data_IF_658263396151
#
_entry.id   IF_658263396151
#
_cell.length_a   1.000
_cell.length_b   1.000
_cell.length_c   1.000
_cell.angle_alpha   90.00
_cell.angle_beta   90.00
_cell.angle_gamma   90.00
#
_symmetry.space_group_name_H-M   'P 1'
#
loop_
_entity.id
_entity.type
_entity.pdbx_description
1 polymer ?
#
# COMPACT_ATOMS: atom_id res chain seq x y z
N UNK A 1 -26.04 -12.08 1.48
CA UNK A 1 -25.18 -12.56 0.60
C UNK A 1 -23.70 -12.87 0.69
N UNK A 2 -23.34 -14.02 0.41
CA UNK A 2 -22.23 -14.61 0.95
C UNK A 2 -20.79 -13.97 -0.42
N UNK A 3 -19.65 -13.59 0.13
CA UNK A 3 -18.22 -13.11 -0.88
C UNK A 3 -17.76 -14.51 -1.18
N UNK A 4 -18.34 -14.89 -1.47
CA UNK A 4 -17.87 -16.93 -1.86
C UNK A 4 -18.48 -17.28 -3.18
N UNK A 5 -17.40 -18.02 -3.64
CA UNK A 5 -18.04 -19.03 -4.57
C UNK A 5 -18.51 -20.21 -4.27
N UNK A 6 -19.25 -21.17 -4.51
CA UNK A 6 -20.23 -22.51 -4.18
C UNK A 6 -18.73 -23.17 -4.14
N UNK A 7 -18.70 -24.06 -3.20
CA UNK A 7 -17.51 -25.00 -3.01
C UNK A 7 -16.35 -24.35 -2.46
N UNK A 8 -16.30 -23.36 -2.04
CA UNK A 8 -14.82 -22.46 -1.93
C UNK A 8 -14.92 -21.57 -1.16
N UNK A 9 -13.39 -21.67 0.03
CA UNK A 9 -13.32 -20.64 0.94
C UNK A 9 -12.64 -19.28 0.09
N UNK A 10 -12.66 -17.87 0.91
CA UNK A 10 -12.37 -17.22 0.82
C UNK A 10 -11.17 -16.63 1.35
N UNK A 11 -9.69 -15.66 1.13
CA UNK A 11 -9.13 -15.15 1.67
C UNK A 11 -8.85 -13.59 1.29
N UNK A 12 -7.87 -13.00 1.91
CA UNK A 12 -7.05 -11.95 1.44
C UNK A 12 -7.43 -11.24 0.49
N UNK A 13 -8.99 -10.38 1.40
CA UNK A 13 -9.32 -9.35 1.16
C UNK A 13 -8.68 -7.63 0.39
N UNK A 14 -8.72 -7.43 -0.80
CA UNK A 14 -8.14 -6.16 -1.17
C UNK A 14 -9.25 -5.11 -1.56
N UNK A 15 -9.78 -4.33 -0.77
CA UNK A 15 -10.75 -2.92 -1.48
C UNK A 15 -9.51 -2.38 -1.85
N UNK A 16 -10.42 -1.51 -3.16
CA UNK A 16 -9.76 -0.52 -3.89
C UNK A 16 -11.23 0.42 -3.76
N UNK A 17 -11.29 2.16 -3.71
CA UNK A 17 -12.21 2.91 -4.05
C UNK A 17 -12.09 3.47 -5.23
N UNK A 18 -13.40 3.61 -5.45
CA UNK A 18 -13.68 4.28 -7.05
C UNK A 18 -13.96 5.72 -7.31
N UNK A 19 -13.35 6.65 -7.38
CA UNK A 19 -13.67 7.94 -6.23
C UNK A 19 -14.70 8.78 -7.45
N UNK A 20 -14.99 8.48 -9.04
CA UNK A 20 -15.48 9.07 -9.83
C UNK A 20 -16.91 8.72 -9.52
N UNK A 21 -17.24 7.69 -9.14
CA UNK A 21 -18.99 7.11 -8.89
C UNK A 21 -19.06 6.68 -7.63
N UNK A 22 -17.83 6.34 -7.48
CA UNK A 22 -18.07 6.09 -5.20
C UNK A 22 -18.40 4.90 -5.14
N UNK A 23 -17.62 4.08 -6.30
CA UNK A 23 -17.82 2.37 -6.33
C UNK A 23 -16.66 1.73 -4.88
N UNK A 24 -17.33 1.12 -4.31
CA UNK A 24 -15.88 0.26 -3.53
C UNK A 24 -16.10 -1.11 -4.33
N UNK A 25 -14.89 -1.63 -4.73
CA UNK A 25 -14.75 -3.26 -5.22
C UNK A 25 -13.67 -3.78 -3.97
N UNK A 26 -14.28 -4.73 -3.41
CA UNK A 26 -13.44 -5.66 -2.79
C UNK A 26 -12.81 -6.74 -3.46
N UNK A 27 -12.05 -7.06 -3.94
CA UNK A 27 -11.14 -8.00 -4.62
C UNK A 27 -10.87 -9.16 -3.41
N UNK A 28 -10.73 -10.43 -3.67
CA UNK A 28 -10.21 -11.65 -2.95
C UNK A 28 -10.32 -12.66 -3.62
N UNK A 29 -9.25 -14.06 -3.32
CA UNK A 29 -9.13 -15.16 -3.50
C UNK A 29 -10.06 -16.17 -3.30
N UNK A 30 -11.03 -17.01 -4.24
CA UNK A 30 -11.85 -17.99 -3.77
C UNK A 30 -10.91 -19.44 -3.85
N UNK A 31 -10.59 -20.18 -3.05
CA UNK A 31 -9.77 -21.42 -3.20
C UNK A 31 -10.72 -22.77 -3.42
N UNK A 32 -10.41 -23.32 -4.33
CA UNK A 32 -11.46 -24.89 -4.23
C UNK A 32 -11.55 -25.44 -2.83
N UNK A 33 -12.35 -25.92 -2.04
CA UNK A 33 -12.29 -26.72 -0.98
C UNK A 33 -11.54 -26.69 0.44
N UNK A 34 -10.31 -27.48 0.43
CA UNK A 34 -9.78 -27.40 1.48
C UNK A 34 -8.44 -27.45 0.91
N UNK A 35 -7.91 -27.23 -0.19
CA UNK A 35 -6.99 -27.09 -1.08
C UNK A 35 -5.97 -26.29 -0.32
N UNK A 36 -4.68 -26.27 0.15
CA UNK A 36 -3.79 -25.71 0.78
C UNK A 36 -2.95 -25.15 0.11
N UNK A 37 -2.23 -23.64 -0.28
CA UNK A 37 -0.94 -22.97 -1.10
C UNK A 37 -0.23 -23.86 -1.10
N UNK A 38 0.43 -24.43 -0.38
CA UNK A 38 1.44 -25.99 -0.22
C UNK A 38 1.00 -26.66 -1.32
N UNK A 39 0.00 -27.49 -1.17
CA UNK A 39 0.16 -28.52 -1.84
C UNK A 39 -0.38 -28.22 -3.62
N UNK A 40 -0.93 -26.73 -3.45
CA UNK A 40 -0.91 -26.13 -5.14
C UNK A 40 0.51 -25.35 -5.65
N UNK A 41 1.37 -25.34 -4.67
CA UNK A 41 2.62 -25.32 -5.10
C UNK A 41 3.82 -25.93 -5.03
N UNK A 42 3.12 -27.73 -4.99
CA UNK A 42 3.88 -28.79 -4.66
C UNK A 42 3.47 -29.58 -6.24
N UNK A 43 2.42 -29.58 -6.42
CA UNK A 43 1.49 -30.13 -7.48
C UNK A 43 1.91 -29.32 -9.09
N UNK A 44 2.06 -28.12 -8.85
CA UNK A 44 1.93 -26.81 -9.63
C UNK A 44 0.14 -27.01 -10.04
N UNK A 45 -0.85 -27.54 -9.58
CA UNK A 45 -2.12 -27.60 -9.74
C UNK A 45 -2.56 -26.38 -8.94
N UNK A 46 -3.40 -25.05 -9.92
CA UNK A 46 -4.15 -24.36 -9.55
C UNK A 46 -5.67 -24.54 -9.01
N UNK A 47 -6.07 -24.12 -8.09
CA UNK A 47 -6.91 -24.25 -7.10
C UNK A 47 -7.66 -22.61 -6.90
N UNK A 48 -7.23 -21.76 -7.06
CA UNK A 48 -7.28 -20.31 -6.74
C UNK A 48 -8.48 -19.30 -7.93
N UNK A 49 -9.06 -18.73 -7.28
CA UNK A 49 -9.98 -17.96 -8.38
C UNK A 49 -9.99 -16.84 -8.27
N UNK A 50 -10.00 -15.27 -9.06
CA UNK A 50 -9.62 -13.59 -8.82
C UNK A 50 -11.16 -13.69 -8.77
N UNK A 51 -11.89 -12.99 -7.93
CA UNK A 51 -13.00 -12.77 -7.18
C UNK A 51 -13.24 -11.10 -7.13
N UNK A 52 -14.45 -10.58 -7.18
CA UNK A 52 -14.51 -9.21 -6.55
C UNK A 52 -16.39 -9.06 -6.32
N UNK A 53 -16.13 -8.54 -5.19
CA UNK A 53 -17.79 -8.07 -5.38
C UNK A 53 -17.81 -6.46 -5.29
N UNK A 54 -18.73 -5.42 -5.39
CA UNK A 54 -19.33 -4.35 -5.75
C UNK A 54 -20.06 -3.70 -4.87
N UNK A 55 -19.82 -2.47 -4.12
CA UNK A 55 -21.37 -1.59 -3.76
C UNK A 55 -20.58 -0.45 -4.41
N UNK A 56 -22.31 -0.16 -4.68
CA UNK A 56 -22.77 1.42 -5.05
C UNK A 56 -23.35 2.23 -4.21
N UNK A 57 -23.17 2.37 -2.73
CA UNK A 57 -23.48 2.76 -1.59
C UNK A 57 -22.95 2.64 -0.66
N UNK A 58 -21.69 3.20 -1.02
CA UNK A 58 -20.64 3.11 0.09
C UNK A 58 -20.14 1.82 1.52
N UNK A 59 -20.78 1.09 0.75
CA UNK A 59 -20.55 -0.51 1.80
C UNK A 59 -21.77 -1.09 2.27
N UNK A 60 -23.03 -0.36 2.06
CA UNK A 60 -24.00 -0.76 2.46
C UNK A 60 -24.98 -2.05 2.25
N UNK A 61 -24.57 -2.22 0.75
CA UNK A 61 -24.73 -3.23 0.09
C UNK A 61 -24.14 -3.64 -0.87
N UNK A 62 -24.01 -5.09 -1.29
CA UNK A 62 -23.00 -5.97 -2.54
C UNK A 62 -23.38 -6.55 -3.39
N UNK A 63 -22.56 -6.51 -4.71
CA UNK A 63 -23.45 -7.62 -5.80
C UNK A 63 -23.17 -9.11 -5.67
N UNK A 64 -23.32 -9.73 -6.65
CA UNK A 64 -23.11 -11.46 -6.69
C UNK A 64 -21.73 -10.67 -6.73
N UNK A 65 -20.96 -12.16 -6.68
CA UNK A 65 -19.54 -12.34 -6.72
C UNK A 65 -19.16 -12.57 -8.68
N UNK A 66 -18.56 -11.51 -9.21
CA UNK A 66 -17.82 -11.72 -10.11
C UNK A 66 -16.28 -12.39 -10.31
N UNK A 67 -16.36 -13.79 -10.73
CA UNK A 67 -14.90 -14.52 -11.10
C UNK A 67 -14.34 -14.07 -12.09
N UNK A 68 -13.03 -12.77 -12.36
CA UNK A 68 -12.36 -12.36 -13.24
C UNK A 68 -11.15 -13.40 -13.67
N UNK A 69 -10.98 -14.88 -13.25
CA UNK A 69 -10.11 -15.77 -13.36
C UNK A 69 -10.05 -15.78 -14.90
N UNK A 70 -10.85 -15.53 -15.72
CA UNK A 70 -10.50 -16.23 -17.18
C UNK A 70 -10.58 -14.95 -18.08
N UNK A 71 -10.98 -13.79 -17.42
CA UNK A 71 -10.85 -12.12 -18.32
C UNK A 71 -9.37 -11.95 -17.60
N UNK A 72 -8.64 -11.89 -16.52
CA UNK A 72 -7.37 -11.33 -15.96
C UNK A 72 -6.52 -12.32 -16.49
N UNK A 73 -6.74 -13.62 -15.71
CA UNK A 73 -5.71 -14.05 -16.28
C UNK A 73 -6.00 -15.24 -16.92
N UNK A 74 -6.84 -15.54 -17.96
CA UNK A 74 -7.09 -16.84 -18.94
C UNK A 74 -5.98 -17.72 -18.95
N UNK A 75 -5.39 -18.43 -20.13
CA UNK A 75 -4.72 -18.92 -20.93
C UNK A 75 -3.27 -18.94 -19.55
N UNK A 76 -2.66 -17.97 -19.06
CA UNK A 76 -1.66 -18.18 -17.91
C UNK A 76 -1.83 -18.62 -16.90
N UNK A 77 -3.38 -19.03 -16.35
CA UNK A 77 -3.39 -19.50 -15.09
C UNK A 77 -2.65 -21.54 -15.16
N UNK A 78 -2.43 -21.23 -16.30
CA UNK A 78 -1.74 -22.93 -16.27
C UNK A 78 -0.64 -23.30 -15.71
N UNK A 79 0.37 -21.56 -16.22
CA UNK A 79 1.73 -21.50 -15.40
C UNK A 79 2.08 -20.60 -13.63
N UNK A 80 0.78 -20.82 -13.00
CA UNK A 80 0.40 -20.24 -12.06
C UNK A 80 0.08 -21.34 -11.07
N UNK A 81 0.89 -21.76 -10.06
CA UNK A 81 0.69 -22.90 -9.40
C UNK A 81 -0.32 -22.45 -8.33
N UNK A 82 -0.51 -21.06 -7.92
CA UNK A 82 -1.44 -20.28 -7.07
C UNK A 82 -1.06 -18.95 -7.61
N UNK A 83 -1.96 -18.15 -6.80
CA UNK A 83 -1.87 -16.61 -6.62
C UNK A 83 -2.86 -15.84 -5.63
N UNK A 84 -2.61 -14.77 -5.33
CA UNK A 84 -3.45 -13.65 -4.18
C UNK A 84 -3.33 -12.38 -4.97
N UNK A 85 -4.22 -11.61 -4.23
CA UNK A 85 -4.26 -10.18 -4.64
C UNK A 85 -4.14 -9.91 -2.89
N UNK A 86 -3.67 -8.69 -2.70
CA UNK A 86 -3.29 -7.48 -1.49
C UNK A 86 -2.23 -8.72 -0.43
N UNK A 87 -2.41 -9.59 0.51
CA UNK A 87 -3.82 -8.62 0.94
C UNK A 87 -3.21 -6.80 1.57
N UNK A 88 -4.39 -6.33 2.04
CA UNK A 88 -4.87 -4.65 2.36
C UNK A 88 -5.44 -4.08 1.49
N UNK A 89 -4.85 -3.14 0.50
CA UNK A 89 -5.94 -2.12 -0.12
C UNK A 89 -5.42 -1.97 -1.66
N UNK A 90 -6.10 -1.85 -2.42
CA UNK A 90 -5.79 -1.19 -3.87
C UNK A 90 -5.91 0.52 -3.84
N UNK A 91 -5.41 1.02 -4.94
CA UNK A 91 -5.63 2.53 -5.30
C UNK A 91 -5.94 3.13 -6.32
N UNK A 92 -6.71 3.91 -6.26
CA UNK A 92 -7.16 5.04 -7.45
C UNK A 92 -5.68 5.81 -7.70
N UNK A 93 -4.85 5.65 -8.92
CA UNK A 93 -3.99 6.95 -9.34
C UNK A 93 -4.57 8.10 -9.92
N UNK A 94 -3.65 8.69 -9.82
CA UNK A 94 -3.94 10.78 -10.43
C UNK A 94 -4.73 10.64 -11.87
N UNK A 95 -4.23 9.50 -12.60
CA UNK A 95 -4.59 8.94 -14.37
C UNK A 95 -5.98 8.75 -13.76
N UNK A 96 -7.02 8.01 -12.98
CA UNK A 96 -8.05 7.33 -12.81
C UNK A 96 -7.70 5.90 -12.65
N UNK A 97 -6.55 4.95 -13.38
CA UNK A 97 -6.79 4.13 -13.02
C UNK A 97 -6.53 3.40 -11.85
N UNK A 98 -7.35 2.45 -11.75
CA UNK A 98 -7.84 1.33 -10.81
C UNK A 98 -6.44 0.66 -10.66
N UNK A 99 -5.42 0.47 -9.46
CA UNK A 99 -4.65 -0.55 -9.26
C UNK A 99 -4.84 -1.73 -8.05
N UNK A 100 -4.45 -2.74 -8.33
CA UNK A 100 -4.56 -3.97 -6.89
C UNK A 100 -3.42 -4.98 -6.95
N UNK A 101 -2.76 -4.50 -5.86
CA UNK A 101 -1.38 -5.46 -5.89
C UNK A 101 -1.69 -6.60 -5.93
N UNK A 102 -1.04 -7.52 -6.29
CA UNK A 102 -1.43 -9.16 -6.26
C UNK A 102 0.28 -9.96 -6.42
N UNK A 103 0.04 -11.21 -6.35
CA UNK A 103 1.01 -12.33 -6.35
C UNK A 103 0.80 -13.19 -6.89
N UNK A 104 1.94 -13.94 -7.68
CA UNK A 104 1.62 -15.63 -8.03
C UNK A 104 2.85 -16.40 -8.16
N UNK A 105 2.77 -17.32 -7.65
CA UNK A 105 3.96 -18.21 -7.65
C UNK A 105 4.16 -19.37 -8.60
N UNK A 106 4.68 -18.55 -9.82
CA UNK A 106 4.95 -18.91 -11.40
C UNK A 106 5.63 -19.83 -11.64
N UNK A 107 5.37 -20.98 -12.23
CA UNK A 107 5.93 -22.52 -12.94
C UNK A 107 6.85 -21.99 -13.95
N UNK A 108 7.98 -21.62 -14.29
CA UNK A 108 8.67 -21.51 -16.00
C UNK A 108 8.52 -23.16 -16.40
N UNK A 109 8.55 -23.54 -16.38
CA UNK A 109 8.82 -24.79 -16.84
C UNK A 109 7.65 -26.22 -16.32
N UNK A 110 7.16 -26.55 -17.45
CA UNK A 110 6.13 -27.97 -16.95
C UNK A 110 6.14 -29.38 -17.61
N UNK A 111 7.97 -29.53 -16.87
CA UNK A 111 7.91 -30.86 -17.40
C UNK A 111 6.98 -32.30 -17.55
N UNK A 112 6.77 -32.35 -19.01
CA UNK A 112 5.26 -33.48 -19.26
C UNK A 112 5.94 -34.98 -18.77
N UNK A 113 7.28 -35.45 -18.61
CA UNK A 113 7.75 -36.68 -18.73
C UNK A 113 8.08 -37.05 -17.29
N UNK A 114 7.85 -36.11 -16.41
CA UNK A 114 8.41 -37.19 -14.78
C UNK A 114 7.85 -36.22 -13.73
N UNK A 115 7.70 -36.85 -12.90
CA UNK A 115 6.56 -36.06 -11.73
C UNK A 115 8.35 -35.19 -10.51
N UNK A 116 8.60 -34.45 -11.21
CA UNK A 116 9.48 -34.03 -10.36
C UNK A 116 8.44 -32.67 -9.43
N UNK A 117 9.07 -32.24 -8.53
CA UNK A 117 8.41 -31.33 -7.75
C UNK A 117 7.84 -29.66 -8.69
N UNK A 118 7.45 -29.33 -8.47
CA UNK A 118 6.92 -27.98 -9.89
C UNK A 118 8.00 -26.84 -8.64
N UNK A 119 8.89 -26.00 -9.53
CA UNK A 119 10.09 -25.27 -8.70
C UNK A 119 9.01 -24.11 -9.33
N UNK A 120 7.78 -23.59 -8.55
CA UNK A 120 7.14 -22.64 -8.39
C UNK A 120 8.07 -21.45 -7.52
N UNK A 121 7.90 -20.23 -8.05
CA UNK A 121 9.03 -19.43 -7.69
C UNK A 121 7.34 -18.02 -7.73
N UNK A 122 7.81 -17.07 -5.88
CA UNK A 122 6.62 -16.09 -5.85
C UNK A 122 7.32 -14.80 -6.71
N UNK A 123 6.23 -13.80 -7.33
CA UNK A 123 6.86 -13.12 -7.93
C UNK A 123 5.46 -12.03 -7.83
N UNK A 124 5.37 -10.55 -7.11
CA UNK A 124 4.28 -9.50 -7.36
C UNK A 124 3.89 -9.05 -8.17
N UNK A 125 3.07 -8.65 -8.89
CA UNK A 125 2.37 -8.27 -10.44
C UNK A 125 1.57 -6.72 -9.74
N UNK A 126 0.88 -6.18 -10.41
CA UNK A 126 -0.62 -5.68 -10.55
C UNK A 126 -1.36 -5.84 -11.50
N UNK A 127 -3.01 -5.80 -10.81
CA UNK A 127 -3.93 -5.89 -11.58
C UNK A 127 -4.68 -4.71 -11.89
N UNK A 128 -5.03 -4.31 -12.87
CA UNK A 128 -5.75 -2.71 -12.89
C UNK A 128 -6.63 -2.73 -14.26
N UNK A 129 -7.26 -1.49 -13.83
CA UNK A 129 -8.27 -1.23 -14.59
C UNK A 129 -8.60 0.24 -15.02
N UNK A 130 -8.72 0.71 -16.60
CA UNK A 130 -8.67 1.99 -17.11
C UNK A 130 -9.91 2.10 -17.34
N UNK A 131 -11.23 1.49 -17.61
CA UNK A 131 -12.79 2.12 -17.74
C UNK A 131 -13.51 1.88 -16.17
N UNK A 132 -12.95 2.30 -15.38
CA UNK A 132 -13.64 2.44 -13.92
C UNK A 132 -14.00 1.23 -13.28
N UNK A 133 -13.08 0.19 -13.72
CA UNK A 133 -13.62 -1.36 -13.18
C UNK A 133 -14.46 -2.02 -13.93
N UNK A 134 -14.74 -1.51 -15.49
CA UNK A 134 -15.78 -2.54 -16.47
C UNK A 134 -14.27 -4.00 -17.00
N UNK A 135 -13.47 -3.58 -16.98
CA UNK A 135 -12.34 -4.46 -17.42
C UNK A 135 -11.04 -4.37 -16.61
N UNK A 136 -10.84 -5.31 -16.18
CA UNK A 136 -9.60 -5.96 -15.75
C UNK A 136 -8.36 -6.28 -16.47
N UNK A 137 -7.04 -5.78 -16.34
CA UNK A 137 -6.03 -6.39 -16.82
C UNK A 137 -4.65 -6.89 -15.39
N UNK A 138 -3.42 -7.07 -15.78
CA UNK A 138 -2.69 -7.59 -15.13
C UNK A 138 -1.71 -7.07 -16.25
N UNK A 139 -0.55 -6.24 -15.01
CA UNK A 139 0.76 -6.02 -15.43
C UNK A 139 2.11 -7.46 -15.67
N UNK A 140 3.04 -6.91 -15.65
CA UNK A 140 4.33 -7.97 -15.67
C UNK A 140 4.31 -8.04 -14.73
N UNK A 141 4.95 -9.64 -14.34
CA UNK A 141 5.63 -9.87 -13.00
C UNK A 141 7.25 -9.14 -12.78
N UNK A 142 7.23 -8.49 -11.32
CA UNK A 142 8.43 -8.16 -10.46
C UNK A 142 9.21 -8.95 -10.66
N UNK A 143 10.42 -9.20 -11.63
CA UNK A 143 11.38 -10.22 -11.55
C UNK A 143 12.86 -9.35 -12.14
N UNK A 144 13.81 -9.56 -11.56
CA UNK A 144 14.28 -11.13 -11.27
C UNK A 144 13.83 -12.04 -9.84
N UNK A 145 13.92 -10.67 -9.25
CA UNK A 145 13.76 -10.96 -7.51
C UNK A 145 12.59 -11.57 -7.05
N UNK A 146 12.38 -12.72 -6.19
CA UNK A 146 11.29 -13.26 -5.40
C UNK A 146 10.48 -12.45 -4.28
N UNK A 147 9.57 -12.09 -4.61
CA UNK A 147 8.67 -10.98 -4.45
C UNK A 147 7.27 -11.70 -3.67
N UNK A 148 6.40 -11.87 -2.64
CA UNK A 148 5.18 -12.01 -2.08
C UNK A 148 4.14 -10.85 -2.16
N UNK A 149 3.56 -10.93 -1.35
CA UNK A 149 2.77 -9.74 -0.38
C UNK A 149 3.37 -8.40 -0.49
N UNK A 150 2.56 -7.72 -1.40
CA UNK A 150 2.97 -6.27 -2.13
C UNK A 150 1.90 -5.40 -1.33
N UNK A 151 2.17 -3.76 -1.66
CA UNK A 151 1.64 -2.59 -1.35
C UNK A 151 2.01 -1.86 -2.46
N UNK A 152 1.11 -0.69 -2.40
CA UNK A 152 1.28 0.39 -3.68
C UNK A 152 1.22 1.30 -2.97
N UNK A 153 1.55 2.45 -3.27
CA UNK A 153 1.46 3.96 -3.12
C UNK A 153 1.49 5.04 -4.59
N UNK A 154 1.36 5.84 -5.19
CA UNK A 154 1.56 6.57 -6.02
C UNK A 154 2.44 8.19 -5.72
N UNK A 155 3.18 8.31 -6.00
CA UNK A 155 4.27 9.23 -5.24
C UNK A 155 4.74 10.81 -6.21
N UNK A 156 4.53 11.62 -5.74
CA UNK A 156 5.18 12.59 -6.69
C UNK A 156 6.32 13.74 -5.92
N UNK A 157 7.49 13.48 -6.73
CA UNK A 157 8.89 13.80 -6.83
C UNK A 157 8.84 15.46 -6.95
N UNK A 158 10.31 16.25 -6.75
CA UNK A 158 10.41 17.77 -7.30
C UNK A 158 9.61 17.66 -8.71
N UNK A 159 9.97 16.27 -9.59
CA UNK A 159 9.93 16.50 -11.27
C UNK A 159 8.75 16.18 -11.21
N UNK A 160 7.90 16.45 -10.43
CA UNK A 160 6.25 16.72 -10.72
C UNK A 160 5.93 15.66 -11.46
N UNK A 161 6.27 14.54 -12.09
CA UNK A 161 5.79 13.42 -12.74
C UNK A 161 5.28 12.01 -11.55
N UNK A 162 4.25 11.80 -11.74
CA UNK A 162 3.58 10.47 -10.59
C UNK A 162 4.26 9.33 -10.89
N UNK A 163 5.00 8.32 -9.62
CA UNK A 163 5.49 6.94 -9.90
C UNK A 163 4.62 6.12 -9.26
N UNK A 164 4.56 4.89 -9.67
CA UNK A 164 4.16 4.26 -8.70
C UNK A 164 5.20 3.31 -7.74
N UNK A 165 5.01 3.27 -6.49
CA UNK A 165 5.99 2.71 -5.65
C UNK A 165 5.17 1.00 -5.29
N UNK A 166 6.13 0.55 -5.25
CA UNK A 166 5.59 -0.47 -4.01
C UNK A 166 6.66 -0.84 -3.30
N UNK A 167 6.03 -1.90 -2.14
CA UNK A 167 6.65 -2.29 -1.47
C UNK A 167 6.76 -4.01 -1.15
N UNK A 168 7.30 -4.89 -1.40
CA UNK A 168 7.05 -6.28 -1.29
C UNK A 168 7.84 -7.41 -0.64
N UNK A 169 7.18 -8.55 0.02
CA UNK A 169 7.80 -9.32 0.79
C UNK A 169 8.50 -9.85 0.22
N UNK A 170 9.90 -10.40 1.11
CA UNK A 170 10.87 -10.91 0.37
C UNK A 170 11.35 -12.17 1.35
N UNK A 171 12.12 -13.51 1.20
CA UNK A 171 12.64 -14.25 1.73
C UNK A 171 14.05 -13.65 2.67
N UNK A 172 14.34 -12.78 1.89
CA UNK A 172 15.78 -12.04 2.44
C UNK A 172 15.66 -10.93 3.44
N UNK A 173 15.07 -11.61 4.65
CA UNK A 173 14.81 -10.21 5.77
C UNK A 173 14.34 -9.21 5.90
N UNK A 174 14.31 -8.76 4.58
CA UNK A 174 13.80 -7.15 4.40
C UNK A 174 12.81 -7.01 3.08
N UNK A 175 12.07 -5.92 3.24
CA UNK A 175 11.50 -5.57 1.87
C UNK A 175 12.07 -5.22 0.62
N UNK A 176 11.55 -5.54 -0.35
CA UNK A 176 12.07 -4.88 -1.33
C UNK A 176 11.13 -3.84 -2.10
N UNK A 177 11.84 -2.67 -2.86
CA UNK A 177 11.19 -1.84 -2.79
C UNK A 177 11.64 -1.82 -4.60
N UNK A 178 10.49 -1.01 -4.92
CA UNK A 178 10.25 -0.95 -6.67
C UNK A 178 9.79 0.34 -7.70
N UNK A 179 9.68 0.41 -8.72
CA UNK A 179 8.88 2.00 -9.19
C UNK A 179 8.79 1.82 -10.58
N UNK A 180 7.38 2.04 -10.61
CA UNK A 180 6.81 1.99 -11.61
C UNK A 180 6.95 3.05 -12.78
N UNK A 181 6.98 3.60 -14.10
CA UNK A 181 6.73 4.76 -14.56
C UNK A 181 5.51 5.03 -15.37
N UNK A 182 5.05 3.50 -15.61
CA UNK A 182 3.89 3.41 -16.70
C UNK A 182 2.55 2.82 -15.74
N UNK A 183 2.63 2.93 -14.76
CA UNK A 183 0.99 3.09 -14.06
C UNK A 183 1.14 1.43 -13.70
N UNK A 184 1.92 1.00 -13.04
CA UNK A 184 1.84 -0.88 -12.54
C UNK A 184 2.66 -2.07 -13.49
N UNK A 185 2.30 -1.20 -15.09
CA UNK A 185 2.80 -2.65 -16.15
C UNK A 185 4.00 -2.90 -15.54
N UNK A 186 5.06 -2.47 -15.93
CA UNK A 186 6.44 -2.52 -15.31
C UNK A 186 7.12 -1.74 -14.20
N UNK A 187 7.94 -2.60 -13.39
CA UNK A 187 8.70 -2.24 -12.38
C UNK A 187 9.85 -2.36 -12.66
N UNK A 188 10.46 -1.11 -11.96
CA UNK A 188 11.98 -0.95 -12.32
C UNK A 188 12.76 -0.76 -11.07
N UNK A 189 14.14 -0.36 -10.62
CA UNK A 189 14.57 0.19 -9.36
C UNK A 189 14.25 -0.90 -8.11
N UNK A 190 14.08 -2.46 -8.79
CA UNK A 190 14.18 -3.34 -8.07
C UNK A 190 15.30 -3.48 -6.59
N UNK A 191 14.81 -2.98 -5.34
CA UNK A 191 16.37 -2.97 -4.35
C UNK A 191 15.58 -3.50 -3.21
N UNK A 192 16.55 -4.13 -2.54
CA UNK A 192 16.35 -4.59 -0.67
C UNK A 192 16.45 -3.25 0.12
N UNK A 193 15.23 -3.19 0.49
CA UNK A 193 15.30 -1.79 1.57
C UNK A 193 15.47 -2.50 3.30
N UNK A 194 17.08 -2.34 3.17
CA UNK A 194 17.77 -2.21 4.42
C UNK A 194 17.44 -2.25 6.25
N UNK A 195 16.31 -0.96 5.67
CA UNK A 195 15.57 -0.50 6.61
C UNK A 195 13.97 -0.65 7.41
N UNK A 196 13.61 -1.20 6.12
CA UNK A 196 12.36 -2.28 6.43
C UNK A 196 12.56 -3.91 6.58
N UNK A 197 12.95 -3.89 7.51
CA UNK A 197 13.48 -5.54 8.29
C UNK A 197 11.97 -6.03 8.29
N UNK A 198 12.56 -7.68 8.43
CA UNK A 198 11.25 -8.74 7.65
C UNK A 198 11.32 -9.81 8.81
N UNK A 199 10.58 -10.09 9.23
CA UNK A 199 10.47 -11.62 10.24
C UNK A 199 11.20 -13.09 9.57
N UNK A 200 11.93 -14.18 9.93
CA UNK A 200 12.08 -15.05 8.76
C UNK A 200 10.82 -15.39 8.35
N UNK A 201 9.77 -15.75 9.20
CA UNK A 201 8.39 -16.59 8.40
C UNK A 201 7.37 -15.04 7.57
N UNK A 202 8.36 -13.81 7.04
CA UNK A 202 7.99 -12.94 6.21
C UNK A 202 6.79 -12.67 7.01
N UNK A 203 5.70 -11.27 6.82
CA UNK A 203 4.96 -10.50 7.25
C UNK A 203 4.27 -9.48 6.21
N UNK A 204 2.90 -9.39 6.22
CA UNK A 204 2.37 -8.25 4.96
C UNK A 204 2.56 -7.08 6.45
N UNK A 205 2.88 -5.78 4.90
CA UNK A 205 3.01 -4.42 5.75
C UNK A 205 2.58 -3.56 4.71
N UNK A 206 1.78 -2.44 5.32
CA UNK A 206 0.57 -1.37 4.66
C UNK A 206 1.67 0.41 4.45
N UNK A 207 1.39 0.50 2.89
CA UNK A 207 2.03 1.56 2.34
C UNK A 207 0.52 2.39 1.99
N UNK A 208 0.44 3.95 2.26
CA UNK A 208 0.35 5.04 2.22
C UNK A 208 1.19 5.88 1.44
N UNK A 209 0.62 6.77 0.27
CA UNK A 209 1.28 8.09 0.04
C UNK A 209 0.24 9.44 0.88
N UNK A 210 0.88 10.47 0.85
CA UNK A 210 0.17 11.69 1.53
C UNK A 210 1.00 12.60 0.76
N UNK A 211 0.35 14.09 1.07
CA UNK A 211 1.02 15.38 0.73
C UNK A 211 0.81 15.93 2.61
N UNK A 212 2.16 16.33 2.49
CA UNK A 212 2.19 17.26 4.30
C UNK A 212 1.44 18.26 4.10
N UNK A 213 0.67 18.91 4.88
CA UNK A 213 0.20 20.14 5.39
C UNK A 213 1.11 21.17 4.95
N UNK A 214 1.16 22.11 4.61
CA UNK A 214 2.19 23.34 4.45
C UNK A 214 1.44 24.31 6.07
N UNK A 215 2.82 23.82 6.85
CA UNK A 215 2.52 25.06 7.93
C UNK A 215 2.32 26.57 7.20
N UNK A 216 0.69 27.10 6.83
CA UNK A 216 0.87 28.29 7.18
C UNK A 216 0.72 28.85 8.70
N UNK A 217 1.83 29.45 8.96
CA UNK A 217 2.25 29.81 9.78
C UNK A 217 3.64 30.78 9.44
N UNK A 218 3.55 31.83 8.46
CA UNK A 218 4.00 32.85 8.32
C UNK A 218 4.80 33.44 9.46
N UNK A 219 5.75 33.26 9.59
CA UNK A 219 7.29 33.94 10.94
C UNK A 219 6.76 35.20 10.07
N UNK A 220 6.01 36.39 9.91
CA UNK A 220 6.26 37.67 10.11
C UNK A 220 7.36 38.13 11.14
N UNK A 221 8.54 38.03 10.61
CA UNK A 221 9.42 38.78 11.33
C UNK A 221 8.79 40.71 11.40
N UNK A 222 8.38 40.82 13.16
CA UNK A 222 7.84 42.51 13.57
C UNK A 222 8.94 43.30 13.21
N UNK A 223 9.79 43.23 11.83
CA UNK A 223 10.97 43.74 11.72
C UNK A 223 10.87 44.75 10.91
N UNK A 224 10.15 45.31 10.48
CA UNK A 224 10.52 46.25 9.16
C UNK A 224 9.36 47.54 9.53
N UNK A 225 9.50 48.38 10.52
CA UNK A 225 8.82 49.80 10.45
C UNK A 225 9.37 50.41 9.23
N UNK A 226 8.27 51.04 8.59
CA UNK A 226 8.09 52.58 8.72
C UNK A 226 9.18 53.14 7.17
N UNK A 227 8.75 52.97 6.16
CA UNK A 227 8.57 54.44 5.09
C UNK A 227 7.37 54.82 4.49
N UNK A 228 7.01 55.56 3.58
CA UNK A 228 5.66 56.13 3.48
C UNK A 228 5.50 56.22 1.77
N UNK A 229 4.32 55.92 1.31
CA UNK A 229 3.49 55.91 0.21
C UNK A 229 4.05 57.00 -0.52
N UNK A 230 4.23 56.29 -2.06
CA UNK A 230 3.75 57.19 -3.73
C UNK A 230 2.93 56.37 -3.75
N UNK A 231 1.87 57.29 -4.29
CA UNK A 231 1.06 56.60 -5.43
C UNK A 231 1.42 57.27 -6.84
N UNK A 232 1.37 56.27 -7.58
CA UNK A 232 1.13 56.54 -9.59
C UNK A 232 0.73 55.40 -10.06
N UNK A 233 -0.50 55.73 -10.57
CA UNK A 233 -1.26 55.27 -11.96
C UNK A 233 -1.40 56.47 -12.78
N UNK A 234 -1.03 56.40 -14.25
CA UNK A 234 -1.81 55.19 -14.73
C UNK A 234 -1.36 54.52 -16.37
N UNK A 235 -2.06 53.86 -16.74
CA UNK A 235 -2.06 53.45 -18.08
C UNK A 235 -1.46 52.48 -19.39
N UNK A 236 -1.58 51.16 -19.23
CA UNK A 236 -1.72 50.54 -20.73
C UNK A 236 -0.73 50.12 -21.55
N UNK A 237 -1.02 49.06 -22.08
CA UNK A 237 -0.76 47.99 -22.98
C UNK A 237 0.86 46.93 -23.05
N UNK A 238 0.55 45.86 -22.79
CA UNK A 238 0.65 45.12 -23.82
C UNK A 238 0.13 43.31 -23.65
N UNK A 239 0.18 42.46 -24.45
CA UNK A 239 0.25 41.62 -24.92
C UNK A 239 1.27 40.98 -24.39
N UNK A 240 0.85 39.49 -23.48
CA UNK A 240 1.53 38.72 -23.35
C UNK A 240 0.73 37.01 -22.35
N UNK A 241 1.46 36.22 -22.86
CA UNK A 241 0.69 34.64 -22.50
C UNK A 241 0.53 35.04 -21.11
N UNK A 242 -0.93 33.71 -21.35
CA UNK A 242 -1.53 32.42 -20.42
C UNK A 242 0.14 31.93 -19.91
N UNK A 243 0.66 32.21 -19.44
CA UNK A 243 2.09 31.64 -18.36
C UNK A 243 1.13 31.04 -17.79
N UNK A 244 0.16 30.00 -17.83
CA UNK A 244 -0.39 28.89 -16.78
C UNK A 244 0.81 28.60 -15.37
N UNK A 245 0.97 29.48 -14.57
CA UNK A 245 1.35 28.98 -13.43
C UNK A 245 1.68 27.66 -13.30
N UNK A 246 2.95 27.05 -12.97
CA UNK A 246 2.71 25.31 -12.75
C UNK A 246 2.77 25.60 -11.56
N UNK A 247 1.62 24.96 -10.79
CA UNK A 247 1.59 25.48 -9.64
C UNK A 247 2.66 23.96 -9.19
N UNK A 248 3.93 24.52 -7.99
CA UNK A 248 5.08 23.85 -7.48
C UNK A 248 4.35 22.43 -6.99
N UNK A 249 4.34 21.30 -7.96
CA UNK A 249 3.55 19.79 -7.48
C UNK A 249 4.37 20.09 -5.82
N UNK A 250 3.52 20.13 -4.91
CA UNK A 250 4.05 19.10 -3.27
C UNK A 250 4.44 17.99 -3.39
N UNK A 251 5.95 17.81 -2.83
CA UNK A 251 6.39 16.56 -2.76
C UNK A 251 5.03 15.50 -1.74
N UNK A 252 5.32 14.23 -2.68
CA UNK A 252 4.28 13.91 -2.33
C UNK A 252 5.27 12.34 -0.57
N UNK A 253 4.54 12.31 0.56
CA UNK A 253 5.92 11.75 1.30
C UNK A 253 5.00 10.10 1.10
N UNK A 254 5.75 8.86 2.14
CA UNK A 254 5.30 7.66 2.21
C UNK A 254 4.97 7.64 4.02
N UNK A 255 3.90 6.83 4.29
CA UNK A 255 3.95 6.37 5.55
C UNK A 255 3.89 4.64 5.21
N UNK A 256 4.86 3.80 6.07
CA UNK A 256 4.53 2.03 6.40
C UNK A 256 4.48 1.80 7.59
N UNK A 257 3.67 0.84 7.62
CA UNK A 257 3.14 -0.10 8.91
C UNK A 257 3.91 -1.13 9.02
N UNK A 258 4.62 -1.73 9.84
CA UNK A 258 5.12 -3.02 9.53
C UNK A 258 5.68 -3.32 10.91
N UNK A 259 5.04 -4.95 12.03
CA UNK A 259 6.35 -5.20 12.85
C UNK A 259 7.72 -4.95 12.78
N UNK A 260 8.30 -4.37 14.04
CA UNK A 260 9.53 -4.10 13.88
C UNK A 260 10.62 -4.90 14.03
N UNK A 261 10.55 -6.00 14.81
CA UNK A 261 11.36 -7.03 14.90
C UNK A 261 11.68 -7.56 14.07
N UNK A 262 13.12 -8.01 14.14
CA UNK A 262 13.62 -8.86 12.93
C UNK A 262 13.38 -9.79 13.13
N UNK A 263 13.18 -10.64 14.19
CA UNK A 263 12.87 -12.65 15.00
C UNK A 263 11.40 -12.60 14.61
N UNK A 264 10.34 -12.01 15.60
CA UNK A 264 9.04 -12.01 15.62
C UNK A 264 8.09 -11.06 14.95
N UNK A 265 6.89 -11.51 14.63
CA UNK A 265 5.73 -10.40 14.14
C UNK A 265 5.39 -9.43 15.84
N UNK A 266 6.25 -8.80 16.36
CA UNK A 266 6.02 -7.90 17.13
C UNK A 266 6.17 -6.42 16.95
N UNK A 267 5.20 -5.48 17.76
CA UNK A 267 5.50 -3.93 17.81
C UNK A 267 5.25 -3.51 16.72
N UNK A 268 4.45 -3.17 16.22
CA UNK A 268 3.73 -2.68 15.14
C UNK A 268 4.35 -0.78 15.00
N UNK A 269 5.65 -0.86 13.95
CA UNK A 269 5.66 0.28 13.99
C UNK A 269 5.34 1.27 12.73
N UNK A 270 5.17 2.75 12.76
CA UNK A 270 5.71 3.50 11.57
C UNK A 270 6.40 4.19 11.39
N UNK A 271 6.87 4.10 9.98
CA UNK A 271 7.55 4.71 9.37
C UNK A 271 7.38 5.63 8.47
N UNK A 272 8.10 6.86 8.21
CA UNK A 272 8.25 7.73 7.03
C UNK A 272 9.08 8.10 6.52
N UNK A 273 8.98 8.09 5.08
CA UNK A 273 9.92 8.32 4.70
C UNK A 273 9.36 9.52 3.24
N UNK A 274 10.16 10.88 3.95
CA UNK A 274 10.44 12.27 2.74
C UNK A 274 10.75 12.57 1.74
N UNK A 275 11.08 11.56 1.39
CA UNK A 275 12.02 11.19 -0.27
C UNK A 275 11.85 9.99 -0.89
N UNK A 276 10.72 9.75 -1.32
CA UNK A 276 10.43 7.96 -1.76
C UNK A 276 11.14 7.94 -2.70
N UNK A 277 11.84 8.62 -3.61
CA UNK A 277 11.99 8.14 -5.15
C UNK A 277 13.71 8.37 -4.87
N UNK A 278 14.19 8.39 -3.86
CA UNK A 278 15.43 8.37 -3.51
C UNK A 278 15.66 6.86 -2.59
N UNK A 279 16.74 6.17 -2.12
CA UNK A 279 16.99 5.28 -1.76
C UNK A 279 17.18 5.12 -0.26
N UNK A 280 16.92 4.33 0.52
CA UNK A 280 17.44 4.80 2.06
C UNK A 280 16.87 5.45 2.64
N UNK A 281 15.91 6.34 2.56
CA UNK A 281 15.06 7.32 3.57
C UNK A 281 14.00 6.98 4.13
N UNK A 282 14.07 5.63 5.07
CA UNK A 282 12.96 5.40 6.11
C UNK A 282 13.62 6.16 7.29
N UNK A 283 12.60 6.62 7.92
CA UNK A 283 13.31 6.77 9.36
C UNK A 283 12.78 5.76 10.34
N UNK A 284 13.62 6.14 11.78
CA UNK A 284 13.40 5.31 12.69
C UNK A 284 11.61 4.97 12.85
N UNK A 285 11.31 3.59 13.51
CA UNK A 285 9.62 3.57 13.47
C UNK A 285 9.74 4.22 14.88
N UNK A 286 7.87 5.09 15.12
CA UNK A 286 7.49 4.80 15.70
C UNK A 286 6.54 4.12 15.94
N UNK A 287 6.66 3.61 17.45
CA UNK A 287 5.73 2.41 17.80
C UNK A 287 4.64 2.73 18.09
N UNK A 288 3.55 2.50 17.24
CA UNK A 288 1.95 2.75 16.76
C UNK A 288 1.61 1.59 18.43
N UNK A 289 2.05 0.38 18.46
CA UNK A 289 1.75 -0.59 18.82
C UNK A 289 2.58 -1.64 19.70
N UNK A 290 2.89 -1.84 21.17
CA UNK A 290 3.69 -3.00 21.79
C UNK A 290 3.40 -3.95 21.61
N UNK A 291 3.83 -4.99 21.92
CA UNK A 291 3.81 -6.60 21.86
C UNK A 291 3.43 -7.21 20.49
N UNK A 292 2.95 -8.42 20.33
CA UNK A 292 2.43 -9.33 19.33
C UNK A 292 1.63 -8.36 18.40
N UNK A 293 2.02 -8.45 16.98
CA UNK A 293 1.38 -7.47 16.12
C UNK A 293 1.66 -7.87 14.64
N UNK A 294 0.40 -8.37 13.70
CA UNK A 294 0.69 -8.80 12.68
C UNK A 294 1.01 -8.19 11.21
N UNK A 295 -0.74 -8.72 10.43
CA UNK A 295 -0.70 -7.76 9.32
C UNK A 295 -1.83 -6.50 9.64
N UNK A 296 -1.32 -5.21 8.84
CA UNK A 296 -1.29 -4.24 9.38
C UNK A 296 -2.39 -3.79 7.91
N UNK A 297 -3.11 -2.64 7.35
CA UNK A 297 -3.06 -1.68 6.48
C UNK A 297 -3.49 -0.30 7.17
N UNK A 298 -3.16 0.29 6.77
CA UNK A 298 -3.08 2.17 6.60
C UNK A 298 -4.15 2.65 5.61
N UNK A 299 -4.50 3.39 5.98
CA UNK A 299 -5.82 4.71 5.45
C UNK A 299 -5.23 6.03 5.65
N UNK A 300 -4.69 7.18 4.50
CA UNK A 300 -4.75 8.06 4.36
C UNK A 300 -6.32 9.01 4.39
N UNK A 301 -6.33 9.64 5.29
CA UNK A 301 -7.55 10.71 5.90
C UNK A 301 -7.05 11.77 4.92
N UNK A 302 -8.55 12.93 5.50
CA UNK A 302 -8.19 13.98 5.19
C UNK A 302 -7.55 14.72 6.01
N UNK A 303 -7.49 16.06 5.95
CA UNK A 303 -6.51 17.30 6.79
C UNK A 303 -5.11 16.10 7.48
N UNK A 304 -5.06 15.55 7.32
CA UNK A 304 -3.34 14.27 7.64
C UNK A 304 -3.72 13.22 8.78
N UNK A 305 -4.34 12.93 8.87
CA UNK A 305 -5.45 11.96 9.52
C UNK A 305 -4.99 10.76 9.13
N UNK A 306 -4.33 9.58 9.98
CA UNK A 306 -4.12 8.04 9.38
C UNK A 306 -5.10 7.55 10.48
N UNK A 307 -5.45 5.98 9.56
CA UNK A 307 -6.34 5.08 10.26
C UNK A 307 -5.05 3.83 10.07
N UNK A 308 -5.20 3.26 11.24
CA UNK A 308 -4.70 1.74 10.86
C UNK A 308 -5.09 0.93 11.48
N UNK A 309 -5.35 -0.34 10.62
CA UNK A 309 -6.36 -1.58 10.88
C UNK A 309 -5.03 -2.62 11.37
N UNK A 310 -4.96 -3.32 12.11
CA UNK A 310 -4.11 -4.50 12.24
C UNK A 310 -4.39 -5.65 13.04
N UNK A 311 -3.50 -6.81 12.93
CA UNK A 311 -3.37 -7.71 13.85
C UNK A 311 -3.49 -7.39 15.05
N UNK A 312 -3.13 -8.00 16.17
CA UNK A 312 -2.95 -7.61 17.20
C UNK A 312 -3.15 -8.71 18.80
N UNK A 313 -2.60 -9.05 19.72
CA UNK A 313 -3.03 -9.83 20.78
C UNK A 313 -1.92 -9.76 22.11
N UNK A 314 -2.50 -10.51 22.98
CA UNK A 314 -1.54 -10.88 24.21
C UNK A 314 -0.88 -11.50 24.77
N UNK A 315 -0.76 -12.75 23.77
CA UNK A 315 0.21 -14.02 23.42
C UNK A 315 0.40 -14.09 21.34
N UNK A 316 -0.13 -14.26 20.95
CA UNK A 316 -0.02 -14.31 19.32
C UNK A 316 -0.85 -12.93 18.69
N UNK A 317 -0.29 -12.47 17.36
CA UNK A 317 -0.76 -11.81 16.64
C UNK A 317 -2.34 -11.80 16.27
N UNK A 318 -2.17 -13.19 15.51
CA UNK A 318 -3.68 -12.93 15.33
C UNK A 318 -4.89 -13.37 16.25
N UNK A 319 -5.07 -12.91 17.18
CA UNK A 319 -5.78 -12.83 18.07
C UNK A 319 -7.41 -12.08 18.20
N UNK A 320 -6.94 -10.70 17.84
CA UNK A 320 -7.83 -9.67 17.53
C UNK A 320 -7.68 -8.58 16.57
N UNK A 321 -8.40 -7.85 15.66
CA UNK A 321 -8.13 -6.62 14.85
C UNK A 321 -8.62 -5.61 15.86
N UNK A 322 -7.25 -4.87 15.63
CA UNK A 322 -7.67 -3.24 16.24
C UNK A 322 -7.52 -2.43 15.26
N UNK A 323 -7.85 -1.15 15.48
CA UNK A 323 -8.10 0.24 14.80
C UNK A 323 -7.59 1.04 15.87
N UNK A 324 -6.42 2.31 14.83
CA UNK A 324 -5.90 3.04 15.69
C UNK A 324 -5.72 4.33 14.94
N UNK A 325 -6.39 5.87 15.17
CA UNK A 325 -6.04 6.90 14.22
C UNK A 325 -5.05 7.81 14.78
N UNK A 326 -4.10 7.86 13.93
CA UNK A 326 -3.46 9.53 14.18
C UNK A 326 -2.71 10.31 13.43
N UNK A 327 -1.74 10.97 13.29
CA UNK A 327 -1.95 12.70 12.77
C UNK A 327 -0.74 12.22 12.33
N UNK A 328 -0.29 13.49 10.95
CA UNK A 328 1.08 13.64 10.39
C UNK A 328 2.08 14.59 11.51
N UNK A 329 1.17 15.53 12.28
CA UNK A 329 1.47 15.58 13.47
C UNK A 329 3.03 15.03 14.64
N UNK A 330 1.56 13.86 14.87
CA UNK A 330 2.74 12.87 15.71
C UNK A 330 3.37 12.10 14.89
N UNK A 331 3.47 11.88 13.70
CA UNK A 331 4.68 10.97 13.47
C UNK A 331 5.70 12.09 13.03
N UNK A 332 5.47 13.04 12.98
CA UNK A 332 6.92 14.02 12.90
C UNK A 332 7.25 14.40 13.93
N UNK A 333 6.40 14.55 15.45
CA UNK A 333 7.04 15.40 16.50
C UNK A 333 8.08 14.14 17.42
N UNK A 334 7.27 12.54 16.70
CA UNK A 334 8.43 11.63 16.71
C UNK A 334 9.45 11.69 16.04
N UNK A 335 9.78 11.56 14.83
CA UNK A 335 10.80 11.37 14.20
C UNK A 335 11.35 12.51 14.39
N UNK A 336 11.40 13.79 14.86
CA UNK A 336 12.12 14.78 14.70
C UNK A 336 12.47 15.06 17.01
N UNK A 337 12.13 13.92 17.33
CA UNK A 337 12.57 14.12 18.96
C UNK A 337 12.35 14.90 19.64
N UNK A 338 10.76 15.38 19.65
CA UNK A 338 10.14 16.67 20.37
C UNK A 338 9.06 14.75 20.88
N UNK A 339 9.47 14.56 22.23
CA UNK A 339 8.62 13.41 22.83
C UNK A 339 7.93 15.01 24.00
N UNK A 340 6.75 14.86 24.30
CA UNK A 340 6.10 15.59 25.24
C UNK A 340 6.56 14.29 26.25
N UNK A 341 7.48 14.61 27.09
CA UNK A 341 7.30 13.56 28.27
C UNK A 341 5.69 12.96 29.27
N UNK A 342 5.83 11.99 29.00
CA UNK A 342 4.57 11.24 30.28
C UNK A 342 4.32 11.76 31.38
N UNK A 343 3.85 12.71 31.42
CA UNK A 343 3.75 13.67 32.98
C UNK A 343 3.58 12.56 34.05
N UNK A 344 4.81 13.04 34.97
CA UNK A 344 4.77 11.91 36.52
C UNK A 344 3.29 13.05 37.21
N UNK A 345 2.62 11.90 36.87
CA UNK A 345 1.39 12.30 38.41
C UNK A 345 0.62 10.85 38.37
N UNK A 346 1.12 10.05 39.21
CA UNK A 346 0.19 8.96 40.23
C UNK A 346 0.69 9.00 41.16
N UNK A 347 0.27 10.20 42.65
CA UNK A 347 0.29 9.88 43.69
C UNK A 347 -0.04 7.82 44.07
N UNK A 348 0.20 7.62 45.00
CA UNK A 348 -0.60 6.41 45.55
C UNK A 348 -1.45 6.92 46.75
N UNK A 349 -2.94 6.39 46.14
CA UNK A 349 -4.24 6.07 47.35
C UNK A 349 -3.80 4.99 48.54
N UNK A 350 -3.37 5.65 49.86
CA UNK A 350 -3.30 4.57 50.37
C UNK A 350 -4.22 5.04 51.22
N UNK A 351 -6.10 4.52 51.09
CA UNK A 351 -6.27 3.74 52.72
C UNK A 351 -7.75 2.63 51.92
#
# INVERSE_FOLDING_TARGET
MEARLPGHRTMNPCPVWEQKTGRVYLFFICVWGHVTERQQIMSGRNAARLCFICSKDSGYSWSDVRDLTEEVIGAEVKHWATFAVGPGHGIQLQSGRLVIPAYVYYIPYRFLCFRLPCKARPHSLMIYSDDLGATWHHGRLIKPMVTGECEVAEVTGRAGHPVLYCSARTPNRSRAEALSTDHGECFQRLALSQQLCEPPHGCQGSVVSFRPLENTHGCQDPARKDEPTIQQSPLLDSSQGLEQEAGTGSESWLLYSHPTNRKRRLNLGIYLNRTPLEAACWSHPWILHCGPSGYSDLAALEEGFFGCLFECGSKRECEQIAFRLFTDREVLSYVQGHCPSPGSNSEPIQN
#
